data_IF_904944608035
#
_entry.id   IF_904944608035
#
_cell.length_a   1.000
_cell.length_b   1.000
_cell.length_c   1.000
_cell.angle_alpha   90.00
_cell.angle_beta   90.00
_cell.angle_gamma   90.00
#
_symmetry.space_group_name_H-M   'P 1'
#
loop_
_entity.id
_entity.type
_entity.pdbx_description
1 polymer ?
#
# COMPACT_ATOMS: atom_id res chain seq x y z
N UNK A 1 -26.67 17.90 31.19
CA UNK A 1 -25.12 18.30 31.56
C UNK A 1 -24.47 19.00 30.84
N UNK A 2 -24.15 20.24 31.18
CA UNK A 2 -23.58 21.18 30.28
C UNK A 2 -22.14 20.72 30.60
N UNK A 3 -21.62 20.77 29.44
CA UNK A 3 -20.00 20.83 29.93
C UNK A 3 -19.32 22.26 29.51
N UNK A 4 -18.46 22.40 30.76
CA UNK A 4 -17.74 23.62 31.12
C UNK A 4 -16.43 23.46 30.53
N UNK A 5 -16.60 24.76 29.72
CA UNK A 5 -15.47 25.08 28.89
C UNK A 5 -14.24 25.85 29.92
N UNK A 6 -13.21 25.51 29.70
CA UNK A 6 -12.09 25.32 30.87
C UNK A 6 -10.99 25.64 30.22
N UNK A 7 -11.53 25.86 28.74
CA UNK A 7 -9.70 26.29 27.76
C UNK A 7 -8.98 27.81 28.32
N UNK A 8 -10.02 28.84 29.00
CA UNK A 8 -9.21 29.85 29.68
C UNK A 8 -8.67 29.90 30.45
N UNK A 9 -8.89 28.83 31.58
CA UNK A 9 -7.90 28.74 33.19
C UNK A 9 -7.24 27.93 32.26
N UNK A 10 -6.92 26.72 31.11
CA UNK A 10 -5.52 26.54 30.91
C UNK A 10 -4.75 27.43 30.09
N UNK A 11 -5.06 27.83 29.18
CA UNK A 11 -4.42 29.51 28.68
C UNK A 11 -3.53 30.05 29.81
N UNK A 12 -4.55 30.34 30.63
CA UNK A 12 -4.03 30.90 31.84
C UNK A 12 -2.77 30.69 33.00
N UNK A 13 -3.10 29.16 32.89
CA UNK A 13 -1.80 28.57 33.60
C UNK A 13 -0.51 28.07 32.89
N UNK A 14 -0.94 27.98 31.88
CA UNK A 14 -0.07 28.05 30.75
C UNK A 14 1.06 29.06 30.39
N UNK A 15 0.34 30.50 30.49
CA UNK A 15 1.02 31.90 30.45
C UNK A 15 2.29 32.00 31.76
N UNK A 16 1.12 31.63 32.76
CA UNK A 16 2.00 31.92 34.36
C UNK A 16 2.89 30.89 34.16
N UNK A 17 2.74 29.59 33.78
CA UNK A 17 4.21 29.02 33.49
C UNK A 17 5.31 29.42 33.12
N UNK A 18 5.28 30.13 31.95
CA UNK A 18 5.91 30.94 30.72
C UNK A 18 6.79 31.82 31.16
N UNK A 19 5.97 32.39 32.04
CA UNK A 19 6.57 34.05 32.98
C UNK A 19 7.51 33.13 33.70
N UNK A 20 7.55 31.97 34.46
CA UNK A 20 8.50 31.55 35.43
C UNK A 20 9.91 31.25 35.06
N UNK A 21 9.90 30.76 33.98
CA UNK A 21 10.54 29.99 32.75
C UNK A 21 12.06 30.98 32.37
N UNK A 22 11.33 32.26 32.20
CA UNK A 22 12.48 33.40 31.83
C UNK A 22 13.19 33.71 32.70
N UNK A 23 12.86 33.40 33.67
CA UNK A 23 13.15 34.66 35.37
C UNK A 23 14.30 33.27 35.92
N UNK A 24 14.37 31.95 35.99
CA UNK A 24 14.94 30.85 36.06
C UNK A 24 15.92 30.21 34.97
N UNK A 25 16.84 31.34 34.54
CA UNK A 25 17.85 30.84 34.07
C UNK A 25 18.61 29.15 33.85
N UNK A 26 17.81 28.21 33.94
CA UNK A 26 18.30 26.74 33.52
C UNK A 26 18.24 26.51 32.29
N UNK A 27 19.69 25.81 31.69
CA UNK A 27 20.03 25.61 30.58
C UNK A 27 18.81 24.46 29.90
N UNK A 28 18.36 25.13 28.85
CA UNK A 28 17.79 23.90 27.96
C UNK A 28 18.23 22.81 26.87
N UNK A 29 19.76 22.75 27.08
CA UNK A 29 20.20 22.12 25.85
C UNK A 29 19.96 20.76 26.45
N UNK A 30 19.37 19.57 26.88
CA UNK A 30 18.84 18.57 26.51
C UNK A 30 17.32 18.29 26.22
N UNK A 31 16.93 19.04 26.64
CA UNK A 31 15.44 19.44 26.26
C UNK A 31 15.36 19.43 24.53
N UNK A 32 15.83 20.09 23.85
CA UNK A 32 16.00 20.41 22.23
C UNK A 32 16.34 19.03 21.70
N UNK A 33 17.16 18.40 22.38
CA UNK A 33 17.44 17.17 21.38
C UNK A 33 16.52 16.01 21.44
N UNK A 34 15.98 15.91 22.65
CA UNK A 34 15.02 15.07 22.60
C UNK A 34 13.51 15.46 21.60
N UNK A 35 13.57 16.41 21.28
CA UNK A 35 12.15 17.25 20.73
C UNK A 35 12.53 16.79 19.49
N UNK A 36 13.82 17.08 18.93
CA UNK A 36 14.44 17.17 17.55
C UNK A 36 14.32 15.43 17.25
N UNK A 37 14.44 15.01 17.97
CA UNK A 37 14.60 12.87 18.01
C UNK A 37 13.68 12.62 18.01
N UNK A 38 12.61 12.98 18.59
CA UNK A 38 11.10 12.76 18.74
C UNK A 38 10.32 13.20 16.95
N UNK A 39 11.06 14.75 16.55
CA UNK A 39 10.43 14.65 15.39
C UNK A 39 10.40 13.72 14.24
N UNK A 40 12.25 13.62 14.06
CA UNK A 40 12.83 12.47 13.16
C UNK A 40 12.08 10.94 13.20
N UNK A 41 11.37 10.79 14.30
CA UNK A 41 11.22 9.60 14.26
C UNK A 41 9.07 9.26 13.94
N UNK A 42 8.66 10.58 14.05
CA UNK A 42 7.74 11.15 13.92
C UNK A 42 7.65 11.27 11.85
N UNK A 43 8.28 11.95 11.42
CA UNK A 43 8.66 12.12 9.98
C UNK A 43 8.92 10.95 9.60
N UNK A 44 9.68 10.08 9.44
CA UNK A 44 9.83 8.74 9.10
C UNK A 44 8.50 8.29 9.14
N UNK A 45 7.85 7.82 10.17
CA UNK A 45 6.68 7.12 10.26
C UNK A 45 5.83 7.68 9.62
N UNK A 46 6.00 9.15 9.17
CA UNK A 46 4.81 10.04 8.41
C UNK A 46 4.90 9.64 7.18
N UNK A 47 6.53 9.23 6.69
CA UNK A 47 7.01 8.69 5.18
C UNK A 47 6.27 7.97 4.73
N UNK A 48 6.63 6.99 5.86
CA UNK A 48 6.54 5.35 5.27
C UNK A 48 4.81 5.40 5.56
N UNK A 49 4.40 6.09 6.00
CA UNK A 49 2.67 5.69 5.94
C UNK A 49 2.28 6.60 4.88
N UNK A 50 2.54 7.64 4.10
CA UNK A 50 2.66 8.03 2.96
C UNK A 50 2.79 6.87 1.45
N UNK A 51 3.61 6.45 1.98
CA UNK A 51 4.62 5.42 0.77
C UNK A 51 3.41 4.35 0.93
N UNK A 52 3.21 3.78 2.04
CA UNK A 52 2.16 2.66 2.11
C UNK A 52 0.92 2.56 1.46
N UNK A 53 0.18 3.99 1.77
CA UNK A 53 -0.89 4.53 1.10
C UNK A 53 -1.00 4.79 -0.59
N UNK A 54 0.48 5.07 -1.15
CA UNK A 54 0.79 5.30 -2.63
C UNK A 54 0.60 3.93 -2.76
N UNK A 55 1.52 2.50 -2.23
CA UNK A 55 1.40 1.38 -3.11
C UNK A 55 0.03 0.55 -2.74
N UNK A 56 -0.85 0.95 -1.48
CA UNK A 56 -2.55 0.39 -1.55
C UNK A 56 -2.91 1.22 -3.06
N UNK A 57 -2.61 2.28 -3.56
CA UNK A 57 -3.25 2.68 -4.74
C UNK A 57 -2.98 2.13 -6.17
N UNK A 58 -1.59 1.65 -5.79
CA UNK A 58 -1.41 1.29 -7.18
C UNK A 58 -1.28 -0.50 -6.94
N UNK A 59 -1.67 -1.08 -6.16
CA UNK A 59 -2.29 -2.26 -5.74
C UNK A 59 -3.90 -2.96 -6.21
N UNK A 60 -4.63 -1.20 -5.10
CA UNK A 60 -5.97 -1.29 -5.96
C UNK A 60 -6.38 -1.37 -7.66
N UNK A 61 -5.11 -0.55 -8.05
CA UNK A 61 -5.79 -0.57 -9.85
C UNK A 61 -4.89 -1.76 -10.05
N UNK A 62 -3.86 -2.33 -9.79
CA UNK A 62 -3.63 -3.84 -10.50
C UNK A 62 -4.91 -5.09 -10.43
N UNK A 63 -5.65 -4.90 -9.02
CA UNK A 63 -6.28 -5.61 -8.70
C UNK A 63 -7.96 -5.40 -9.72
N UNK A 64 -7.92 -4.17 -10.27
CA UNK A 64 -8.63 -3.88 -11.32
C UNK A 64 -8.81 -4.42 -12.37
N UNK A 65 -7.47 -4.21 -12.63
CA UNK A 65 -6.70 -4.76 -13.93
C UNK A 65 -6.75 -6.70 -14.00
N UNK A 66 -6.08 -7.01 -13.07
CA UNK A 66 -6.27 -8.44 -13.01
C UNK A 66 -7.35 -8.91 -13.05
N UNK A 67 -8.35 -8.37 -12.45
CA UNK A 67 -9.94 -9.21 -12.40
C UNK A 67 -10.43 -8.85 -13.84
N UNK A 68 -9.61 -8.63 -14.88
CA UNK A 68 -10.78 -8.20 -16.10
C UNK A 68 -10.42 -9.46 -16.73
N UNK A 69 -11.80 -10.10 -17.64
CA UNK A 69 -11.54 -11.30 -17.97
C UNK A 69 -11.44 -10.67 -19.78
N UNK A 70 -11.51 -9.99 -19.90
CA UNK A 70 -11.36 -9.50 -21.60
C UNK A 70 -9.94 -10.25 -22.74
N UNK A 71 -10.77 -11.19 -23.78
CA UNK A 71 -9.67 -11.10 -24.61
C UNK A 71 -8.75 -9.96 -25.01
N UNK A 72 -9.24 -9.42 -25.21
CA UNK A 72 -8.73 -8.49 -26.73
C UNK A 72 -8.51 -7.05 -25.83
N UNK A 73 -8.45 -6.37 -24.69
CA UNK A 73 -8.34 -5.37 -24.12
C UNK A 73 -7.09 -5.98 -22.81
N UNK A 74 -6.14 -6.80 -22.94
CA UNK A 74 -5.63 -7.56 -21.79
C UNK A 74 -4.71 -6.39 -21.39
N UNK A 75 -4.39 -5.49 -20.54
CA UNK A 75 -3.54 -4.34 -20.32
C UNK A 75 -1.50 -5.28 -19.69
N UNK A 76 -1.46 -6.42 -20.36
CA UNK A 76 -0.31 -7.20 -19.70
C UNK A 76 0.80 -6.80 -19.32
N UNK A 77 1.12 -5.61 -20.29
CA UNK A 77 2.16 -4.64 -19.75
C UNK A 77 2.33 -3.81 -18.73
N UNK A 78 1.11 -3.36 -18.58
CA UNK A 78 0.50 -2.19 -17.07
C UNK A 78 0.80 -3.06 -16.13
N UNK A 79 0.21 -4.20 -16.23
CA UNK A 79 0.22 -5.26 -15.31
C UNK A 79 1.06 -5.79 -14.62
N UNK A 80 2.28 -6.04 -15.75
CA UNK A 80 3.59 -6.34 -14.77
C UNK A 80 4.77 -5.62 -14.75
N UNK A 81 4.64 -4.04 -14.82
CA UNK A 81 5.28 -2.63 -14.62
C UNK A 81 4.42 -2.31 -13.40
N UNK A 82 2.99 -2.38 -12.85
CA UNK A 82 2.62 -2.33 -11.80
C UNK A 82 3.00 -3.54 -10.83
N UNK A 83 3.12 -4.47 -10.77
CA UNK A 83 4.02 -5.54 -10.35
C UNK A 83 5.27 -5.41 -9.94
N UNK A 84 5.67 -4.84 -10.88
CA UNK A 84 7.28 -4.56 -10.28
C UNK A 84 7.08 -3.57 -9.29
N UNK A 85 6.86 -2.46 -9.72
CA UNK A 85 6.75 -1.17 -9.04
C UNK A 85 6.27 -1.71 -7.50
N UNK A 86 4.83 -2.30 -7.41
CA UNK A 86 4.55 -2.98 -6.22
C UNK A 86 5.48 -3.89 -5.34
N UNK A 87 6.15 -4.68 -6.17
CA UNK A 87 7.49 -5.42 -5.33
C UNK A 87 8.45 -4.71 -4.81
N UNK A 88 8.97 -3.46 -5.16
CA UNK A 88 10.15 -2.91 -5.23
C UNK A 88 9.47 -1.78 -3.77
N UNK A 89 7.91 -1.42 -3.72
CA UNK A 89 7.69 -0.22 -3.02
C UNK A 89 7.54 -1.44 -1.66
N UNK A 90 7.07 -2.54 -1.37
CA UNK A 90 7.16 -3.55 -0.39
C UNK A 90 8.17 -3.62 -0.01
N UNK A 91 9.32 -3.97 -0.48
CA UNK A 91 10.78 -3.74 0.00
C UNK A 91 11.05 -2.81 0.27
N UNK A 92 11.05 -1.62 0.00
CA UNK A 92 11.58 -0.78 0.54
C UNK A 92 10.33 -0.37 1.56
N UNK A 93 9.23 -0.57 1.53
CA UNK A 93 8.78 -0.05 3.10
C UNK A 93 9.32 -1.18 4.17
N UNK A 94 9.62 -2.35 3.65
CA UNK A 94 10.05 -3.31 4.92
C UNK A 94 11.34 -2.84 5.32
N UNK A 95 12.16 -2.55 4.46
CA UNK A 95 13.63 -1.74 4.79
C UNK A 95 13.27 -0.49 6.09
N UNK A 96 12.32 0.10 5.34
CA UNK A 96 12.44 1.55 6.57
C UNK A 96 11.67 1.26 7.59
N UNK A 97 10.52 0.48 7.49
CA UNK A 97 9.93 0.10 9.03
C UNK A 97 10.85 -1.01 9.70
N UNK A 98 11.92 -1.59 9.39
CA UNK A 98 12.65 -2.20 10.21
C UNK A 98 14.19 -1.42 10.76
N UNK A 99 14.04 -0.32 10.06
CA UNK A 99 14.91 0.87 10.31
C UNK A 99 14.43 1.96 11.45
N UNK A 100 12.42 1.82 11.38
CA UNK A 100 12.15 2.77 12.49
C UNK A 100 11.89 2.03 13.33
N UNK A 101 12.07 0.72 13.83
CA UNK A 101 12.09 -0.42 14.57
C UNK A 101 13.19 -0.11 15.19
N UNK A 102 14.62 -0.28 14.48
CA UNK A 102 16.16 -0.18 15.52
C UNK A 102 16.07 1.41 16.04
N UNK A 103 15.25 2.22 15.68
CA UNK A 103 15.02 3.87 16.01
C UNK A 103 14.76 3.81 17.43
N UNK A 104 13.45 3.08 17.50
CA UNK A 104 12.82 2.65 18.62
C UNK A 104 13.27 1.40 19.71
N UNK A 105 14.17 0.94 18.94
CA UNK A 105 15.27 0.09 20.29
C UNK A 105 16.50 0.80 20.52
N UNK A 106 17.02 1.14 20.07
CA UNK A 106 18.26 2.04 20.07
C UNK A 106 18.05 3.47 21.31
N UNK A 107 16.37 3.80 21.59
CA UNK A 107 16.11 4.62 22.45
C UNK A 107 14.93 4.21 23.98
N UNK A 108 15.31 2.75 23.86
CA UNK A 108 14.63 1.80 24.90
C UNK A 108 14.69 2.42 26.24
N UNK A 109 15.87 3.14 26.70
CA UNK A 109 16.28 3.22 27.73
C UNK A 109 16.16 4.82 28.37
N UNK A 110 16.71 5.61 27.33
CA UNK A 110 16.26 7.22 27.32
C UNK A 110 15.37 8.23 26.70
N UNK A 111 14.41 7.29 27.48
CA UNK A 111 12.75 8.14 26.53
C UNK A 111 11.31 7.11 27.91
N UNK A 112 10.68 7.71 28.15
CA UNK A 112 9.60 7.83 29.11
C UNK A 112 8.77 6.49 28.71
N UNK A 113 8.41 5.57 29.51
CA UNK A 113 7.67 4.52 29.34
C UNK A 113 6.48 4.56 27.99
N UNK A 114 5.37 5.52 28.19
CA UNK A 114 4.96 6.41 27.74
C UNK A 114 4.84 6.39 25.85
N UNK A 115 6.37 7.35 25.81
CA UNK A 115 6.31 7.53 24.14
C UNK A 115 6.85 6.30 23.69
N UNK A 116 7.85 5.49 24.62
CA UNK A 116 8.14 4.04 24.16
C UNK A 116 7.00 3.45 23.56
N UNK A 117 5.95 3.09 24.41
CA UNK A 117 5.01 2.36 24.00
C UNK A 117 3.96 2.79 22.79
N UNK A 118 4.02 4.19 22.85
CA UNK A 118 3.17 4.71 21.38
C UNK A 118 4.45 4.60 19.93
N UNK A 119 5.49 4.46 20.30
CA UNK A 119 6.50 3.95 18.95
C UNK A 119 6.36 2.98 18.75
N UNK A 120 6.19 1.63 19.69
CA UNK A 120 6.01 0.78 19.27
C UNK A 120 4.80 0.31 18.77
N UNK A 121 4.22 1.21 18.98
CA UNK A 121 2.44 0.54 18.40
C UNK A 121 2.29 1.26 17.03
N UNK A 122 2.99 2.16 16.67
CA UNK A 122 2.82 2.89 15.63
C UNK A 122 4.06 2.01 14.74
N UNK A 123 4.86 1.16 14.66
CA UNK A 123 5.42 0.16 14.13
C UNK A 123 4.69 -1.12 14.05
N UNK A 124 4.13 -1.38 14.76
CA UNK A 124 3.67 -2.60 15.20
C UNK A 124 2.31 -2.46 13.91
N UNK A 125 1.46 -1.41 13.99
CA UNK A 125 0.73 -0.92 12.94
C UNK A 125 1.11 -0.44 11.68
N UNK A 126 1.96 -0.46 11.39
CA UNK A 126 2.83 -0.31 9.78
C UNK A 126 3.06 -1.11 9.32
N UNK A 127 3.57 -2.63 10.38
CA UNK A 127 4.12 -3.75 10.16
C UNK A 127 2.75 -4.62 9.87
N UNK A 128 1.37 -4.59 10.52
CA UNK A 128 0.09 -5.44 10.43
C UNK A 128 -0.14 -5.34 8.76
N UNK A 129 -0.29 -3.72 8.48
CA UNK A 129 -0.55 -2.75 7.45
C UNK A 129 0.21 -3.41 6.01
N UNK A 130 1.41 -3.57 5.96
CA UNK A 130 2.53 -3.92 4.61
C UNK A 130 2.48 -5.30 4.93
N UNK A 131 1.98 -6.38 5.94
CA UNK A 131 1.90 -7.49 5.63
C UNK A 131 0.37 -7.74 5.21
N UNK A 132 -0.47 -7.03 5.72
CA UNK A 132 -1.80 -7.32 4.59
C UNK A 132 -1.75 -6.81 3.21
N UNK A 133 -1.15 -5.94 2.80
CA UNK A 133 -0.85 -5.84 1.35
C UNK A 133 -0.15 -6.54 0.61
N UNK A 134 0.71 -7.63 1.63
CA UNK A 134 1.48 -8.66 0.93
C UNK A 134 0.69 -9.63 0.77
N UNK A 135 -0.29 -9.26 1.30
CA UNK A 135 -1.14 -10.99 1.23
C UNK A 135 -1.92 -10.24 0.10
N UNK A 136 -3.02 -9.27 -0.20
CA UNK A 136 -3.60 -8.85 -1.08
C UNK A 136 -3.16 -8.91 -2.05
N UNK A 137 -1.49 -8.46 -2.51
CA UNK A 137 -1.13 -8.51 -3.53
C UNK A 137 -0.62 -9.75 -4.00
N UNK A 138 -0.18 -10.89 -3.27
CA UNK A 138 0.03 -12.41 -3.63
C UNK A 138 -1.24 -12.69 -4.37
N UNK A 139 -2.75 -12.71 -3.01
CA UNK A 139 -4.31 -12.80 -3.98
C UNK A 139 -4.22 -12.82 -5.49
N UNK A 140 -3.92 -11.22 -5.69
CA UNK A 140 -4.15 -10.51 -6.99
C UNK A 140 -2.87 -11.41 -7.86
N UNK A 141 -2.27 -11.51 -7.92
CA UNK A 141 -1.26 -12.19 -8.85
C UNK A 141 -1.60 -13.53 -8.78
N UNK A 142 -2.29 -14.53 -7.87
CA UNK A 142 -2.59 -15.55 -8.23
C UNK A 142 -4.11 -15.36 -8.60
N UNK A 143 -5.31 -14.52 -8.36
CA UNK A 143 -6.24 -14.37 -9.51
C UNK A 143 -5.57 -14.29 -11.07
N UNK A 144 -4.79 -13.34 -11.25
CA UNK A 144 -4.17 -13.07 -12.70
C UNK A 144 -3.75 -14.20 -13.24
N UNK A 145 -2.88 -15.19 -12.42
CA UNK A 145 -2.24 -16.46 -13.28
C UNK A 145 -3.28 -17.37 -13.73
N UNK A 146 -4.89 -17.14 -13.12
CA UNK A 146 -5.82 -18.27 -13.16
C UNK A 146 -6.85 -17.49 -14.36
N UNK A 147 -6.42 -16.45 -14.46
CA UNK A 147 -7.16 -15.70 -15.37
C UNK A 147 -6.57 -16.31 -16.82
N UNK A 148 -5.36 -16.08 -16.85
CA UNK A 148 -4.69 -16.14 -18.01
C UNK A 148 -4.56 -17.61 -18.69
N UNK A 149 -4.91 -18.72 -17.17
CA UNK A 149 -4.80 -20.17 -17.39
C UNK A 149 -6.17 -20.31 -17.97
N UNK A 150 -7.51 -19.54 -17.82
CA UNK A 150 -8.72 -19.63 -18.19
C UNK A 150 -9.03 -19.04 -19.59
N UNK A 151 -8.27 -18.03 -20.11
CA UNK A 151 -8.01 -17.56 -21.35
C UNK A 151 -7.02 -18.57 -22.58
N UNK A 152 -6.26 -19.09 -21.97
CA UNK A 152 -5.43 -19.89 -22.89
C UNK A 152 -6.50 -21.37 -23.37
N UNK A 153 -6.94 -21.78 -22.08
CA UNK A 153 -7.99 -22.63 -22.50
C UNK A 153 -9.02 -22.56 -23.08
N UNK A 154 -9.99 -21.18 -23.07
CA UNK A 154 -11.14 -20.75 -23.79
C UNK A 154 -10.14 -20.61 -25.61
N UNK A 155 -9.19 -20.13 -25.38
CA UNK A 155 -8.58 -19.59 -27.02
C UNK A 155 -8.35 -21.04 -27.60
N UNK A 156 -7.80 -21.71 -26.99
CA UNK A 156 -7.49 -22.88 -27.46
C UNK A 156 -8.54 -24.40 -28.07
N UNK A 157 -10.00 -23.96 -27.03
CA UNK A 157 -10.98 -24.61 -27.49
C UNK A 157 -12.13 -24.03 -28.60
N UNK A 158 -11.60 -22.87 -29.14
CA UNK A 158 -12.36 -21.95 -30.00
C UNK A 158 -11.53 -22.02 -31.26
N UNK A 159 -9.80 -22.27 -31.61
CA UNK A 159 -9.04 -21.90 -32.13
C UNK A 159 -9.25 -23.91 -32.90
N UNK A 160 -9.11 -24.72 -32.21
CA UNK A 160 -9.39 -26.09 -32.78
C UNK A 160 -10.89 -26.32 -33.37
N UNK A 161 -11.38 -25.54 -33.72
CA UNK A 161 -12.73 -26.10 -34.77
C UNK A 161 -12.29 -26.43 -35.49
N UNK A 162 -12.07 -27.94 -35.92
CA UNK A 162 -12.34 -27.94 -37.97
C UNK A 162 -12.93 -26.83 -38.41
N UNK A 163 -12.18 -26.02 -39.30
CA UNK A 163 -12.55 -25.21 -40.86
C UNK A 163 -13.31 -26.73 -41.51
N UNK A 164 -14.03 -27.94 -40.98
CA UNK A 164 -15.34 -28.10 -41.89
C UNK A 164 -15.61 -27.07 -43.14
N UNK A 165 -14.70 -27.09 -44.26
CA UNK A 165 -14.99 -26.43 -45.15
C UNK A 165 -16.17 -27.16 -46.07
N UNK A 166 -17.21 -26.94 -45.98
CA UNK A 166 -18.59 -27.44 -46.36
C UNK A 166 -17.91 -26.87 -48.00
N UNK A 167 -17.96 -28.64 -48.55
CA UNK A 167 -18.24 -28.35 -49.90
C UNK A 167 -19.35 -27.71 -50.43
N UNK A 168 -19.40 -26.46 -50.80
CA UNK A 168 -20.18 -25.59 -51.69
C UNK A 168 -20.57 -27.17 -52.82
N UNK A 169 -21.23 -27.75 -52.44
CA UNK A 169 -21.59 -28.90 -53.89
C UNK A 169 -22.46 -28.17 -54.76
N UNK A 170 -21.84 -27.56 -56.10
CA UNK A 170 -22.59 -27.27 -57.30
C UNK A 170 -23.15 -28.14 -57.89
N UNK A 171 -24.54 -28.10 -57.57
CA UNK A 171 -25.30 -28.85 -57.96
C UNK A 171 -25.87 -28.47 -59.06
N UNK A 172 -25.67 -29.23 -60.19
CA UNK A 172 -26.23 -29.66 -61.14
C UNK A 172 -26.90 -28.38 -62.52
N UNK A 173 -26.08 -27.54 -63.85
CA UNK A 173 -27.17 -27.93 -64.95
C UNK A 173 -26.35 -28.04 -65.47
N UNK A 174 -26.64 -29.45 -66.44
CA UNK A 174 -26.05 -29.35 -67.56
C UNK A 174 -27.80 -30.09 -68.23
N UNK A 175 -28.38 -29.00 -68.85
CA UNK A 175 -29.91 -29.21 -69.86
C UNK A 175 -29.11 -30.04 -71.04
N UNK A 176 -29.73 -31.52 -70.96
CA UNK A 176 -30.36 -32.15 -72.24
C UNK A 176 -31.13 -31.44 -73.00
N UNK A 177 -31.11 -31.11 -74.01
CA UNK A 177 -31.76 -31.16 -75.47
C UNK A 177 -30.89 -30.58 -76.81
N UNK A 178 -31.46 -31.72 -77.43
CA UNK A 178 -31.10 -31.60 -79.14
C UNK A 178 -30.18 -31.18 -80.06
#
# INVERSE_FOLDING_TARGET
>A
MTCRDRTLEFQSACKSLQGRQLQNGTHTKPAINAIKQRSDFTLMAKRIGKDLNNTFAKLEKLTILAKRKSLFDDKAVEIEELTYIIKQDINSLNKQIAQLQDLVRSRSGQNGRHIQTHSNTIVVSLQSKLASMSNDFKSVLEVRTENLKQQRSRREHFSQAPVSASPLLANNFSMSHL
#
